data_IF_417387997463
#
_entry.id   IF_417387997463
#
_cell.length_a   1.000
_cell.length_b   1.000
_cell.length_c   1.000
_cell.angle_alpha   90.00
_cell.angle_beta   90.00
_cell.angle_gamma   90.00
#
_symmetry.space_group_name_H-M   'P 1'
#
loop_
_entity.id
_entity.type
_entity.pdbx_description
1 polymer ?
#
# COMPACT_ATOMS: atom_id res chain seq x y z
N UNK A 1 15.88 22.10 -21.46
CA UNK A 1 14.45 21.86 -21.55
C UNK A 1 13.23 22.75 -20.97
N UNK A 2 14.31 24.23 -21.25
CA UNK A 2 13.63 25.39 -21.05
C UNK A 2 12.39 25.56 -21.68
N UNK A 3 12.17 24.89 -22.48
CA UNK A 3 10.97 25.95 -23.47
C UNK A 3 9.43 25.96 -23.15
N UNK A 4 9.00 25.15 -21.89
CA UNK A 4 8.06 25.02 -21.57
C UNK A 4 7.99 24.91 -19.80
N UNK A 5 8.44 26.17 -18.59
CA UNK A 5 8.76 26.51 -17.84
C UNK A 5 7.78 26.04 -16.88
N UNK A 6 6.72 25.43 -17.54
CA UNK A 6 5.05 25.56 -16.18
C UNK A 6 4.67 23.39 -16.62
N UNK A 7 5.88 23.03 -17.51
CA UNK A 7 4.95 21.41 -17.86
C UNK A 7 4.49 20.90 -16.89
N UNK A 8 5.75 20.30 -16.04
CA UNK A 8 4.71 20.04 -15.40
C UNK A 8 3.55 20.42 -14.11
N UNK A 9 3.33 21.49 -14.01
CA UNK A 9 1.96 22.08 -13.24
C UNK A 9 0.77 21.79 -14.27
N UNK A 10 0.96 22.02 -15.59
CA UNK A 10 0.07 21.96 -16.62
C UNK A 10 0.00 20.65 -17.06
N UNK A 11 0.70 19.37 -16.88
CA UNK A 11 0.42 18.13 -17.05
C UNK A 11 -0.37 17.65 -15.93
N UNK A 12 0.23 17.94 -14.79
CA UNK A 12 -0.67 17.43 -13.65
C UNK A 12 -2.29 18.16 -13.63
N UNK A 13 -2.21 19.16 -13.96
CA UNK A 13 -3.48 19.95 -13.95
C UNK A 13 -4.28 19.02 -14.87
N UNK A 14 -3.73 18.71 -16.00
CA UNK A 14 -4.24 18.42 -17.34
C UNK A 14 -5.11 16.66 -16.89
N UNK A 15 -4.04 15.95 -16.76
CA UNK A 15 -4.55 14.34 -16.41
C UNK A 15 -5.08 14.64 -15.04
N UNK A 16 -5.46 15.49 -14.17
CA UNK A 16 -5.72 15.13 -13.15
C UNK A 16 -7.57 15.55 -13.43
N UNK A 17 -7.77 16.64 -13.87
CA UNK A 17 -8.69 16.86 -14.55
C UNK A 17 -9.78 15.83 -15.74
N UNK A 18 -9.06 15.45 -15.89
CA UNK A 18 -9.26 14.27 -17.10
C UNK A 18 -9.81 12.98 -15.87
N UNK A 19 -9.30 12.73 -15.00
CA UNK A 19 -9.28 11.70 -14.02
C UNK A 19 -10.69 11.99 -13.57
N UNK A 20 -11.11 13.08 -12.86
CA UNK A 20 -12.03 14.17 -11.89
C UNK A 20 -13.23 13.52 -12.90
N UNK A 21 -13.41 13.64 -14.51
CA UNK A 21 -14.42 13.62 -15.32
C UNK A 21 -14.80 12.28 -16.00
N UNK A 22 -16.53 11.96 -16.29
CA UNK A 22 -16.82 10.77 -16.84
C UNK A 22 -17.22 11.22 -18.11
N UNK A 23 -16.81 12.00 -18.99
CA UNK A 23 -17.39 12.64 -19.97
C UNK A 23 -15.99 11.90 -21.04
N UNK A 24 -17.32 11.26 -22.44
CA UNK A 24 -16.20 10.51 -23.19
C UNK A 24 -14.55 10.62 -23.44
N UNK A 25 -14.27 12.65 -23.79
CA UNK A 25 -13.10 12.96 -24.46
C UNK A 25 -12.24 12.36 -23.10
N UNK A 26 -12.54 12.60 -21.21
CA UNK A 26 -11.72 12.51 -20.40
C UNK A 26 -11.53 11.07 -20.51
N UNK A 27 -12.73 10.00 -20.80
CA UNK A 27 -12.55 8.92 -20.52
C UNK A 27 -11.31 7.96 -21.93
N UNK A 28 -11.33 8.83 -23.21
CA UNK A 28 -10.32 8.51 -24.06
C UNK A 28 -8.79 8.74 -24.01
N UNK A 29 -8.58 10.11 -23.28
CA UNK A 29 -7.58 10.71 -22.53
C UNK A 29 -6.77 9.56 -21.83
N UNK A 30 -7.43 9.27 -20.76
CA UNK A 30 -7.06 8.49 -20.22
C UNK A 30 -6.89 7.05 -20.45
N UNK A 31 -7.41 6.55 -21.16
CA UNK A 31 -7.12 5.66 -21.77
C UNK A 31 -6.03 5.33 -22.58
N UNK A 32 -6.03 6.12 -23.45
CA UNK A 32 -4.50 6.70 -24.44
C UNK A 32 -3.16 6.71 -23.11
N UNK A 33 -3.33 7.14 -22.13
CA UNK A 33 -2.33 7.37 -21.40
C UNK A 33 -2.02 6.23 -20.54
N UNK A 34 -3.21 5.15 -19.90
CA UNK A 34 -3.02 3.78 -19.51
C UNK A 34 -1.51 3.35 -19.53
N UNK A 35 -0.86 2.98 -20.74
CA UNK A 35 -0.07 2.16 -20.51
C UNK A 35 1.29 3.18 -20.18
N UNK A 36 1.18 4.55 -20.21
CA UNK A 36 2.41 5.98 -19.33
C UNK A 36 2.01 5.12 -18.01
N UNK A 37 0.86 5.02 -17.50
CA UNK A 37 0.68 5.27 -16.31
C UNK A 37 0.92 3.97 -15.62
N UNK A 38 0.92 2.66 -16.37
CA UNK A 38 1.16 1.61 -15.62
C UNK A 38 2.85 1.54 -15.65
N UNK A 39 3.51 2.09 -16.52
CA UNK A 39 4.95 2.09 -16.24
C UNK A 39 5.01 2.53 -15.31
N UNK A 40 4.74 3.94 -15.29
CA UNK A 40 5.30 4.90 -13.85
C UNK A 40 4.75 4.06 -12.59
N UNK A 41 3.50 3.82 -12.66
CA UNK A 41 2.76 3.77 -11.44
C UNK A 41 3.78 2.54 -10.40
N UNK A 42 3.71 3.00 -8.95
CA UNK A 42 4.04 1.77 -8.16
C UNK A 42 3.23 0.25 -8.50
N UNK A 43 3.94 -0.83 -8.47
CA UNK A 43 3.45 -2.33 -8.87
C UNK A 43 2.23 -2.39 -8.07
N UNK A 44 2.03 -2.19 -6.66
CA UNK A 44 0.96 -2.88 -6.43
C UNK A 44 -0.27 -1.88 -6.33
N UNK A 45 -0.11 -0.56 -6.85
CA UNK A 45 -0.86 0.37 -7.18
C UNK A 45 -1.58 -0.12 -8.56
N UNK A 46 -0.95 -0.73 -9.36
CA UNK A 46 -1.27 -1.28 -10.67
C UNK A 46 -2.03 -2.81 -10.84
N UNK A 47 -1.58 -3.80 -9.82
CA UNK A 47 -1.81 -4.33 -9.19
C UNK A 47 -3.92 -3.84 -8.87
N UNK A 48 -3.97 -3.67 -8.25
CA UNK A 48 -5.51 -3.18 -7.59
C UNK A 48 -5.71 -2.48 -8.55
N UNK A 49 -5.37 -1.65 -9.54
CA UNK A 49 -6.36 -0.77 -10.49
C UNK A 49 -6.75 -2.00 -11.08
N UNK A 50 -5.81 -3.03 -11.49
CA UNK A 50 -6.28 -4.30 -12.30
C UNK A 50 -7.04 -4.98 -11.69
N UNK A 51 -7.28 -5.44 -10.21
CA UNK A 51 -7.96 -6.10 -9.56
C UNK A 51 -9.31 -6.16 -10.15
N UNK A 52 -9.82 -4.57 -10.01
CA UNK A 52 -11.19 -4.99 -10.90
C UNK A 52 -11.72 -5.51 -11.91
N UNK A 53 -10.97 -5.59 -13.05
CA UNK A 53 -11.17 -6.54 -14.13
C UNK A 53 -10.44 -7.68 -14.43
N UNK A 54 -10.07 -8.44 -13.73
CA UNK A 54 -9.19 -9.42 -13.54
C UNK A 54 -8.80 -10.00 -12.29
N UNK A 55 -9.14 -11.60 -12.41
CA UNK A 55 -8.99 -12.92 -10.80
C UNK A 55 -7.77 -12.75 -10.50
N UNK A 56 -6.79 -12.54 -11.44
CA UNK A 56 -5.36 -13.24 -11.16
C UNK A 56 -4.74 -11.83 -10.25
N UNK A 57 -5.12 -11.01 -10.44
CA UNK A 57 -4.45 -9.38 -9.86
C UNK A 57 -5.39 -9.54 -8.69
N UNK A 58 -6.54 -10.28 -8.66
CA UNK A 58 -7.20 -9.68 -7.22
C UNK A 58 -6.72 -11.28 -6.12
N UNK A 59 -6.61 -12.06 -6.19
CA UNK A 59 -6.35 -13.10 -5.47
C UNK A 59 -4.33 -12.68 -5.73
N UNK A 60 -3.45 -12.27 -6.52
CA UNK A 60 -2.53 -11.27 -5.89
C UNK A 60 -2.65 -11.01 -5.50
N UNK A 61 -3.87 -9.64 -4.75
CA UNK A 61 -3.68 -8.75 -3.79
C UNK A 61 -4.07 -9.48 -2.62
N UNK A 62 -4.96 -10.52 -2.26
CA UNK A 62 -5.50 -11.21 -1.42
C UNK A 62 -4.62 -11.63 -0.81
N UNK A 63 -3.57 -12.36 -1.50
CA UNK A 63 -2.29 -13.51 -1.23
C UNK A 63 -1.52 -12.22 -0.48
N UNK A 64 -1.10 -11.24 -1.10
CA UNK A 64 -0.48 -10.19 -0.07
C UNK A 64 -0.76 -9.68 0.88
N UNK A 65 -2.03 -9.27 0.98
CA UNK A 65 -2.95 -8.93 2.41
C UNK A 65 -2.16 -9.89 3.27
N UNK A 66 -2.86 -11.12 3.03
CA UNK A 66 -2.43 -12.17 4.02
C UNK A 66 -0.97 -12.39 4.22
N UNK A 67 -0.09 -12.38 3.86
CA UNK A 67 1.25 -12.26 4.16
C UNK A 67 1.57 -10.77 5.04
N UNK A 68 0.57 -10.06 4.64
CA UNK A 68 1.23 -8.85 5.49
C UNK A 68 0.68 -8.96 6.94
N UNK A 69 -0.34 -9.41 6.85
CA UNK A 69 -0.68 -9.69 7.63
C UNK A 69 -0.28 -10.68 9.01
N UNK A 70 0.04 -11.85 8.11
CA UNK A 70 0.70 -12.91 9.48
C UNK A 70 2.12 -12.45 9.12
N UNK A 71 3.11 -11.49 8.86
CA UNK A 71 3.98 -10.75 9.30
C UNK A 71 4.02 -10.23 10.15
N UNK A 72 2.59 -9.47 10.57
CA UNK A 72 2.28 -8.24 11.47
C UNK A 72 1.88 -9.07 13.12
N UNK A 73 1.19 -10.32 12.66
CA UNK A 73 1.09 -10.99 13.53
C UNK A 73 2.38 -12.16 14.63
N UNK A 74 3.33 -12.22 13.52
CA UNK A 74 4.99 -12.65 13.84
C UNK A 74 5.36 -11.74 15.04
N UNK A 75 5.33 -10.32 14.17
CA UNK A 75 6.16 -9.14 14.80
C UNK A 75 5.66 -9.36 16.74
N UNK A 76 3.68 -9.29 16.38
CA UNK A 76 2.73 -8.93 17.67
C UNK A 76 3.31 -10.42 18.69
N UNK A 77 3.54 -11.84 18.01
CA UNK A 77 3.76 -12.53 19.30
C UNK A 77 5.47 -12.53 19.71
N UNK A 78 6.58 -12.05 18.66
CA UNK A 78 7.72 -11.51 19.14
C UNK A 78 8.08 -10.83 20.39
N UNK A 79 6.67 -9.74 19.99
CA UNK A 79 6.78 -8.53 21.31
C UNK A 79 5.98 -9.34 22.45
N UNK A 80 5.16 -9.86 22.25
CA UNK A 80 4.53 -10.92 23.64
C UNK A 80 5.44 -11.49 24.50
N UNK A 81 6.28 -12.26 23.55
CA UNK A 81 7.22 -13.26 24.16
C UNK A 81 8.37 -12.33 25.30
N UNK A 82 8.98 -11.63 24.31
CA UNK A 82 9.65 -10.51 24.88
C UNK A 82 9.32 -9.86 26.60
N UNK A 83 8.28 -9.13 26.25
CA UNK A 83 7.13 -8.81 27.49
C UNK A 83 7.01 -10.07 28.80
N UNK A 84 6.45 -10.87 28.41
CA UNK A 84 6.57 -12.08 28.91
C UNK A 84 7.95 -12.44 30.22
N UNK A 85 9.44 -12.70 29.05
CA UNK A 85 10.49 -12.87 29.69
C UNK A 85 10.95 -11.43 30.33
N UNK A 86 10.96 -10.32 30.59
CA UNK A 86 11.05 -9.32 30.97
C UNK A 86 9.98 -9.20 32.55
N UNK A 87 8.62 -9.97 32.10
CA UNK A 87 7.95 -9.19 33.50
C UNK A 87 8.24 -10.80 34.56
N UNK A 88 9.16 -11.95 34.36
CA UNK A 88 9.75 -13.00 35.13
C UNK A 88 10.58 -12.88 35.63
N UNK A 89 11.09 -11.45 36.33
CA UNK A 89 12.02 -10.89 37.23
C UNK A 89 11.13 -11.34 38.48
N UNK A 90 12.15 -12.08 39.52
CA UNK A 90 12.14 -12.05 40.40
C UNK A 90 11.26 -11.68 41.22
N UNK A 91 10.03 -12.09 41.82
CA UNK A 91 9.36 -11.94 42.95
C UNK A 91 9.96 -11.54 44.33
N UNK A 92 10.57 -10.73 44.49
CA UNK A 92 11.27 -10.05 45.59
C UNK A 92 10.27 -10.13 46.92
N UNK A 93 9.50 -11.18 47.65
CA UNK A 93 8.58 -11.33 48.03
C UNK A 93 9.42 -12.78 49.17
N UNK A 94 10.06 -12.40 50.58
CA UNK A 94 10.14 -12.59 51.80
C UNK A 94 9.60 -14.07 52.49
N UNK A 95 10.31 -15.10 51.59
CA UNK A 95 9.92 -16.00 52.78
C UNK A 95 10.57 -15.52 54.38
N UNK A 96 9.45 -14.99 54.86
CA UNK A 96 9.62 -14.94 56.77
C UNK A 96 8.89 -15.95 56.97
N UNK A 97 10.10 -16.51 57.08
CA UNK A 97 10.23 -18.21 58.24
C UNK A 97 10.23 -17.44 59.65
N UNK A 98 8.97 -18.07 60.38
CA UNK A 98 8.40 -18.17 61.64
C UNK A 98 8.60 -19.47 62.12
#
# INVERSE_FOLDING_TARGET
DDSHPEALARNTQKIFRWVEKDTPDAVEKIQALLPAIEKAMPPLLVARMRSHSSAYFRELLETRERLVRDADDFIAVAIAGFNQMNRGGPAGNAAVMH
#
